data_IF_497600578589
#
_entry.id   IF_497600578589
#
_cell.length_a   1.000
_cell.length_b   1.000
_cell.length_c   1.000
_cell.angle_alpha   90.00
_cell.angle_beta   90.00
_cell.angle_gamma   90.00
#
_symmetry.space_group_name_H-M   'P 1'
#
loop_
_entity.id
_entity.type
_entity.pdbx_description
1 polymer ?
#
# COMPACT_ATOMS: atom_id res chain seq x y z
N UNK A 1 -0.66 7.41 6.02
CA UNK A 1 -1.09 6.30 7.44
C UNK A 1 0.30 5.46 7.30
N UNK A 2 1.39 5.63 8.76
CA UNK A 2 2.40 4.99 9.31
C UNK A 2 2.01 3.54 9.67
N UNK A 3 1.20 2.58 8.52
CA UNK A 3 0.94 1.15 8.61
C UNK A 3 2.15 0.58 9.75
N UNK A 4 1.27 0.36 11.20
CA UNK A 4 2.13 -0.30 12.11
C UNK A 4 2.24 -1.52 11.54
N UNK A 5 3.54 -2.07 11.03
CA UNK A 5 4.14 -3.00 10.66
C UNK A 5 4.87 -4.02 11.44
N UNK A 6 4.48 -4.67 12.10
CA UNK A 6 4.84 -6.08 12.79
C UNK A 6 5.30 -6.71 12.00
N UNK A 7 6.88 -7.27 12.17
CA UNK A 7 7.74 -8.06 11.76
C UNK A 7 8.43 -8.80 12.56
N UNK A 8 8.02 -10.03 12.68
CA UNK A 8 8.92 -10.78 14.32
C UNK A 8 8.36 -10.51 15.62
N UNK A 9 6.67 -10.10 15.81
CA UNK A 9 6.08 -9.24 16.67
C UNK A 9 6.91 -8.00 17.20
N UNK A 10 7.88 -7.52 16.65
CA UNK A 10 8.26 -6.42 17.06
C UNK A 10 7.66 -5.46 16.17
N UNK A 11 7.21 -4.20 16.85
CA UNK A 11 6.50 -2.69 16.11
C UNK A 11 7.86 -2.13 15.37
N UNK A 12 7.55 -2.02 14.20
CA UNK A 12 8.83 -1.37 13.50
C UNK A 12 8.48 0.25 13.22
N UNK A 13 8.28 1.05 14.70
CA UNK A 13 8.09 2.30 14.10
C UNK A 13 9.18 3.00 14.25
N UNK A 14 9.21 3.63 13.31
CA UNK A 14 10.73 5.04 13.16
C UNK A 14 10.04 5.55 13.97
N UNK A 15 10.80 6.10 15.09
CA UNK A 15 10.70 7.37 16.19
C UNK A 15 11.14 8.37 15.40
N UNK A 16 10.33 10.01 15.34
CA UNK A 16 11.13 10.67 15.29
C UNK A 16 12.84 11.00 15.88
N UNK A 17 13.24 11.27 14.69
CA UNK A 17 14.96 11.47 15.06
C UNK A 17 16.01 9.95 14.52
N UNK A 18 15.18 9.03 14.36
CA UNK A 18 16.16 7.67 13.71
C UNK A 18 16.06 7.67 12.90
N UNK A 19 17.30 7.78 11.67
CA UNK A 19 17.62 8.07 10.65
C UNK A 19 17.73 5.96 9.75
N UNK A 20 17.20 5.29 10.42
CA UNK A 20 16.96 3.44 9.79
C UNK A 20 16.12 4.00 8.69
N UNK A 21 16.51 3.40 7.67
CA UNK A 21 16.21 3.08 6.48
C UNK A 21 15.46 1.47 6.38
N UNK A 22 14.41 1.33 6.26
CA UNK A 22 13.83 0.27 6.44
C UNK A 22 12.10 0.69 5.77
N UNK A 23 11.21 -0.52 5.74
CA UNK A 23 9.67 -0.81 5.77
C UNK A 23 9.09 0.45 6.39
N UNK A 24 9.23 0.92 7.35
CA UNK A 24 8.34 1.68 8.30
C UNK A 24 9.02 3.33 7.79
N UNK A 25 9.58 3.21 6.77
CA UNK A 25 10.20 4.94 6.63
C UNK A 25 10.08 4.72 5.06
N UNK A 26 9.72 3.78 4.17
CA UNK A 26 10.13 4.02 2.92
C UNK A 26 8.76 4.89 2.04
N UNK A 27 9.10 5.64 1.30
CA UNK A 27 8.22 6.65 0.64
C UNK A 27 7.47 6.50 0.03
N UNK A 28 7.20 5.42 -0.66
CA UNK A 28 6.29 4.94 -1.46
C UNK A 28 5.42 4.15 -0.33
N UNK A 29 5.09 4.02 0.30
CA UNK A 29 4.39 3.78 1.32
C UNK A 29 3.51 4.57 2.51
N UNK A 30 4.37 5.93 2.14
CA UNK A 30 3.80 6.87 2.85
C UNK A 30 2.88 8.04 2.10
N UNK A 31 1.72 7.56 2.18
CA UNK A 31 0.43 8.75 2.05
C UNK A 31 -0.40 9.09 3.02
N UNK A 32 -0.64 10.39 2.62
CA UNK A 32 -1.48 11.39 3.69
C UNK A 32 -2.37 10.99 4.03
N UNK A 33 -3.27 10.56 5.07
CA UNK A 33 -4.30 10.40 5.35
C UNK A 33 -5.11 11.46 6.59
N UNK A 34 -6.37 11.29 6.21
CA UNK A 34 -7.09 12.32 7.55
C UNK A 34 -7.12 11.21 8.86
N UNK A 35 -7.11 11.70 9.38
CA UNK A 35 -7.26 11.45 10.92
C UNK A 35 -8.08 10.22 10.99
N UNK A 36 -9.53 10.51 10.44
CA UNK A 36 -10.37 9.05 10.91
C UNK A 36 -10.24 8.23 10.11
N UNK A 37 -9.97 8.47 8.47
CA UNK A 37 -9.62 7.55 7.53
C UNK A 37 -8.82 6.28 8.23
N UNK A 38 -7.47 7.43 8.65
CA UNK A 38 -6.37 6.72 9.41
C UNK A 38 -6.76 5.65 10.26
N UNK A 39 -7.90 6.12 11.41
CA UNK A 39 -8.20 4.94 12.52
C UNK A 39 -9.09 4.22 11.90
N UNK A 40 -10.20 4.17 11.22
CA UNK A 40 -10.49 3.20 10.46
C UNK A 40 -10.02 2.48 9.74
N UNK A 41 -8.95 2.58 9.13
CA UNK A 41 -7.56 1.64 8.49
C UNK A 41 -7.51 0.77 9.49
N UNK A 42 -6.53 1.58 10.51
CA UNK A 42 -5.90 0.81 11.63
C UNK A 42 -4.82 -0.38 10.86
N UNK A 43 -4.61 -1.36 11.49
CA UNK A 43 -3.88 -2.88 10.98
C UNK A 43 -4.65 -3.42 10.04
N UNK A 44 -5.82 -3.10 9.27
CA UNK A 44 -6.79 -4.05 8.53
C UNK A 44 -5.70 -3.63 7.37
N UNK A 45 -6.13 -5.08 6.63
CA UNK A 45 -5.69 -5.64 4.95
C UNK A 45 -6.43 -4.65 4.28
N UNK A 46 -5.73 -4.52 3.19
CA UNK A 46 -6.75 -4.23 2.15
C UNK A 46 -6.99 -4.24 1.20
N UNK A 47 -8.60 -4.54 0.92
CA UNK A 47 -9.33 -5.52 0.14
C UNK A 47 -10.94 -5.07 0.06
N UNK A 48 -11.44 -6.12 -0.60
CA UNK A 48 -13.42 -5.62 -1.12
C UNK A 48 -14.04 -5.82 0.07
N UNK A 49 -13.63 -7.17 1.28
CA UNK A 49 -14.38 -7.89 2.12
C UNK A 49 -14.73 -7.05 3.23
N UNK A 50 -16.11 -6.80 3.16
CA UNK A 50 -16.13 -5.68 4.60
C UNK A 50 -16.10 -6.55 6.21
N UNK A 51 -16.01 -8.22 5.84
CA UNK A 51 -15.81 -8.80 6.97
C UNK A 51 -14.41 -8.19 7.91
N UNK A 52 -14.62 -7.28 8.97
CA UNK A 52 -13.43 -7.39 10.08
C UNK A 52 -12.29 -6.90 9.71
N UNK A 53 -11.75 -7.70 8.81
CA UNK A 53 -9.78 -6.86 8.75
C UNK A 53 -9.64 -6.55 7.74
N UNK A 54 -10.67 -6.06 6.41
CA UNK A 54 -10.42 -5.51 5.18
C UNK A 54 -10.77 -4.32 5.46
N UNK A 55 -10.15 -3.71 4.80
CA UNK A 55 -10.41 -1.93 4.49
C UNK A 55 -10.64 -1.56 3.17
N UNK A 56 -11.91 -2.32 2.73
CA UNK A 56 -12.18 -1.76 1.26
C UNK A 56 -12.19 0.19 0.77
N UNK A 57 -12.58 0.50 1.66
CA UNK A 57 -12.97 2.31 1.80
C UNK A 57 -11.83 3.11 1.15
N UNK A 58 -10.81 2.76 0.86
CA UNK A 58 -9.24 3.48 0.40
C UNK A 58 -10.15 5.00 -0.04
N UNK A 59 -11.09 4.79 -0.97
CA UNK A 59 -11.04 6.65 -1.47
C UNK A 59 -11.41 7.26 -0.29
N UNK A 60 -12.11 7.00 0.54
CA UNK A 60 -11.97 7.51 1.73
C UNK A 60 -11.47 8.57 2.62
N UNK A 61 -10.02 8.24 2.90
CA UNK A 61 -8.93 8.29 3.03
C UNK A 61 -8.65 9.94 2.04
N UNK A 62 -8.97 10.30 1.15
CA UNK A 62 -8.49 11.29 0.39
C UNK A 62 -9.47 12.37 -0.25
N UNK A 63 -10.26 12.60 0.89
CA UNK A 63 -11.40 13.61 0.26
C UNK A 63 -11.11 14.92 -0.79
N UNK A 64 -9.13 15.16 -0.73
CA UNK A 64 -9.10 16.11 -1.29
C UNK A 64 -8.30 16.12 -2.72
N UNK A 65 -8.40 14.79 -3.29
CA UNK A 65 -8.16 14.72 -4.59
C UNK A 65 -9.47 15.39 -5.06
N UNK A 66 -10.45 15.36 -5.24
CA UNK A 66 -11.78 15.67 -5.79
C UNK A 66 -11.84 14.96 -7.41
N UNK A 67 -11.76 13.31 -7.27
CA UNK A 67 -10.38 13.43 -8.64
C UNK A 67 -10.36 11.76 -8.52
N UNK A 68 -10.81 10.88 -8.52
CA UNK A 68 -10.83 9.53 -8.85
C UNK A 68 -10.69 9.01 -7.40
N UNK A 69 -10.35 7.39 -7.93
CA UNK A 69 -10.73 6.10 -7.13
C UNK A 69 -8.66 6.44 -7.14
N UNK A 70 -8.36 5.65 -5.17
CA UNK A 70 -7.26 5.55 -5.16
C UNK A 70 -6.76 4.08 -4.92
N UNK A 71 -7.69 3.15 -5.77
CA UNK A 71 -7.52 1.58 -5.33
C UNK A 71 -6.35 1.16 -5.64
N UNK A 72 -6.04 1.77 -7.01
CA UNK A 72 -4.79 1.47 -7.90
C UNK A 72 -3.95 1.59 -7.45
N UNK A 73 -3.75 3.12 -6.73
CA UNK A 73 -2.75 3.71 -6.13
C UNK A 73 -2.23 2.56 -4.86
N UNK A 74 -3.29 2.02 -4.33
CA UNK A 74 -2.89 1.59 -2.89
C UNK A 74 -2.50 0.55 -3.70
N UNK A 75 -3.27 -0.18 -4.57
CA UNK A 75 -2.34 -1.86 -4.64
C UNK A 75 -0.99 -1.70 -5.41
N UNK A 76 -0.63 -0.52 -6.39
CA UNK A 76 0.62 -0.72 -6.74
C UNK A 76 1.32 0.03 -5.53
N UNK A 77 1.34 0.23 -4.27
CA UNK A 77 1.86 0.24 -3.48
C UNK A 77 2.49 -0.63 -3.20
N UNK A 78 1.44 -1.51 -2.52
CA UNK A 78 1.05 -2.74 -2.26
C UNK A 78 2.11 -3.82 -2.57
N UNK A 79 1.96 -3.88 -3.62
CA UNK A 79 2.97 -4.91 -4.84
C UNK A 79 4.34 -4.15 -4.56
N UNK A 80 4.79 -3.02 -4.58
CA UNK A 80 5.86 -2.56 -4.49
C UNK A 80 6.41 -3.02 -3.25
N UNK A 81 5.98 -2.88 -2.02
CA UNK A 81 6.03 -3.30 -0.52
C UNK A 81 6.58 -4.56 -0.50
N UNK A 82 5.36 -5.84 -1.11
CA UNK A 82 5.57 -7.08 -1.03
C UNK A 82 6.78 -7.49 -2.52
N UNK A 83 7.21 -6.76 -3.25
CA UNK A 83 8.03 -7.11 -3.87
C UNK A 83 9.46 -7.05 -3.42
N UNK A 84 9.51 -5.62 -2.87
CA UNK A 84 10.71 -5.11 -1.99
C UNK A 84 10.86 -5.76 -0.42
N UNK A 85 9.97 -6.01 0.11
CA UNK A 85 10.07 -6.76 1.55
C UNK A 85 9.62 -8.16 1.34
N UNK A 86 10.93 -8.95 1.61
CA UNK A 86 10.25 -10.64 1.51
C UNK A 86 9.44 -11.10 2.63
N UNK A 87 9.64 -10.13 3.72
CA UNK A 87 8.74 -10.39 4.85
C UNK A 87 7.20 -10.56 4.72
N UNK A 88 6.68 -9.90 3.83
CA UNK A 88 5.35 -9.32 3.45
C UNK A 88 4.73 -10.14 2.80
N UNK A 89 3.41 -10.89 2.76
CA UNK A 89 2.56 -11.15 2.53
C UNK A 89 1.39 -10.71 1.60
N UNK A 90 1.23 -11.51 0.78
CA UNK A 90 -0.54 -11.12 -0.04
C UNK A 90 -1.18 -12.51 0.40
N UNK A 91 -2.58 -12.40 0.63
CA UNK A 91 -3.78 -13.38 0.91
C UNK A 91 -4.32 -13.55 -0.39
N UNK A 92 -4.45 -14.85 -0.87
CA UNK A 92 -5.47 -15.53 -2.07
C UNK A 92 -6.39 -15.98 -1.70
N UNK A 93 -6.80 -16.39 -0.12
CA UNK A 93 -7.80 -16.62 0.84
C UNK A 93 -8.02 -15.67 1.83
N UNK A 94 -9.34 -15.50 2.75
CA UNK A 94 -9.38 -14.87 3.21
C UNK A 94 -10.03 -15.58 5.10
N UNK A 95 -8.84 -16.87 4.93
CA UNK A 95 -9.03 -18.09 6.14
C UNK A 95 -8.12 -17.89 6.81
N UNK A 96 -7.03 -17.41 6.60
CA UNK A 96 -5.96 -17.18 7.79
C UNK A 96 -4.82 -16.04 8.09
N UNK A 97 -4.97 -15.15 8.62
CA UNK A 97 -4.75 -13.81 8.83
C UNK A 97 -3.55 -13.67 10.05
N UNK A 98 -2.40 -13.13 9.29
CA UNK A 98 -0.89 -12.99 9.89
C UNK A 98 -0.92 -11.59 10.17
N UNK A 99 0.04 -10.60 10.75
CA UNK A 99 0.59 -9.65 10.79
C UNK A 99 1.55 -9.20 9.16
N UNK A 100 1.77 -9.66 9.34
CA UNK A 100 2.78 -9.55 7.91
C UNK A 100 2.19 -9.39 6.51
N UNK A 101 0.41 -9.45 6.43
CA UNK A 101 -0.60 -9.48 5.40
C UNK A 101 -0.94 -8.19 5.13
N UNK A 102 -0.66 -7.80 3.82
CA UNK A 102 -0.75 -6.54 3.28
C UNK A 102 -2.66 -6.23 2.89
N UNK A 103 -2.44 -7.25 2.00
CA UNK A 103 -4.09 -6.99 1.42
C UNK A 103 -3.90 -8.14 0.39
N UNK A 104 -5.49 -8.60 -0.02
CA UNK A 104 -5.98 -9.44 -0.86
C UNK A 104 -5.23 -9.52 -1.84
N UNK A 105 -5.08 -10.45 -2.65
CA UNK A 105 -4.13 -10.39 -3.69
C UNK A 105 -5.67 -10.64 -5.53
N UNK A 106 -5.72 -10.64 -4.91
CA UNK A 106 -7.02 -10.76 -5.99
C UNK A 106 -7.90 -9.50 -6.09
N UNK A 107 -8.55 -8.90 -4.90
CA UNK A 107 -8.94 -7.67 -5.08
C UNK A 107 -7.78 -6.41 -5.52
N UNK A 108 -6.30 -6.11 -5.30
CA UNK A 108 -5.23 -5.54 -5.70
C UNK A 108 -5.26 -5.79 -7.21
N UNK A 109 -5.23 -6.94 -7.54
CA UNK A 109 -5.20 -7.28 -9.09
C UNK A 109 -6.39 -6.70 -9.58
N UNK A 110 -7.94 -6.65 -9.21
CA UNK A 110 -8.91 -6.16 -10.00
C UNK A 110 -8.72 -4.39 -9.65
N UNK A 111 -8.17 -3.80 -8.66
CA UNK A 111 -7.95 -2.48 -8.44
C UNK A 111 -7.03 -2.07 -9.35
N UNK A 112 -5.96 -2.64 -9.44
CA UNK A 112 -5.07 -2.21 -10.08
C UNK A 112 -5.72 -1.78 -11.83
N UNK A 113 -6.52 -2.87 -12.36
CA UNK A 113 -7.01 -2.54 -13.34
C UNK A 113 -8.40 -1.74 -13.29
N UNK A 114 -9.45 -1.46 -12.48
CA UNK A 114 -10.08 -0.50 -11.94
C UNK A 114 -9.67 0.73 -12.23
N UNK A 115 -8.21 0.76 -11.69
CA UNK A 115 -7.64 2.09 -11.15
C UNK A 115 -6.34 2.80 -12.02
N UNK A 116 -6.63 2.97 -13.24
CA UNK A 116 -4.75 3.03 -13.59
C UNK A 116 -4.12 3.77 -13.22
N UNK A 117 -2.81 4.04 -13.22
CA UNK A 117 -2.03 4.86 -13.43
C UNK A 117 -2.43 6.61 -13.67
N UNK A 118 -2.46 7.56 -12.85
CA UNK A 118 -2.85 8.78 -13.27
C UNK A 118 -1.40 9.93 -13.07
N UNK A 119 -1.67 11.10 -13.64
CA UNK A 119 -0.56 12.07 -13.70
C UNK A 119 0.16 12.32 -12.31
N UNK A 120 -0.92 12.22 -11.15
CA UNK A 120 -0.43 12.19 -9.64
C UNK A 120 0.27 11.13 -9.28
N UNK A 121 0.04 9.73 -9.77
CA UNK A 121 0.81 8.85 -9.12
C UNK A 121 1.94 8.94 -9.77
N UNK A 122 1.75 9.31 -10.89
CA UNK A 122 3.23 9.28 -11.86
C UNK A 122 4.22 10.46 -10.99
N UNK A 123 3.73 11.64 -11.09
CA UNK A 123 4.79 12.66 -10.45
C UNK A 123 4.98 12.15 -8.88
N UNK A 124 4.41 11.63 -8.03
CA UNK A 124 4.95 11.15 -6.75
C UNK A 124 5.86 10.05 -6.71
N UNK A 125 6.02 9.16 -8.15
CA UNK A 125 6.67 8.09 -8.59
C UNK A 125 8.31 9.03 -8.56
N UNK A 126 8.03 9.60 -9.30
CA UNK A 126 9.29 10.94 -9.65
C UNK A 126 10.05 11.51 -8.63
N UNK A 127 9.09 12.11 -7.46
CA UNK A 127 9.42 12.83 -6.26
C UNK A 127 9.74 11.75 -5.44
N UNK A 128 9.45 10.39 -5.41
CA UNK A 128 9.77 9.67 -4.14
C UNK A 128 11.76 9.23 -4.92
N UNK A 129 11.68 8.92 -5.96
CA UNK A 129 12.72 8.78 -6.62
C UNK A 129 13.64 10.02 -6.81
N UNK A 130 13.40 11.34 -6.56
CA UNK A 130 14.00 12.14 -6.69
C UNK A 130 14.81 12.16 -5.36
N UNK A 131 14.18 11.92 -3.97
CA UNK A 131 14.96 11.48 -2.45
C UNK A 131 15.29 10.06 -1.95
N UNK A 132 14.77 9.28 -2.73
CA UNK A 132 14.86 8.01 -2.07
C UNK A 132 15.99 7.27 -3.00
N UNK A 133 15.76 7.70 -4.18
CA UNK A 133 16.87 6.70 -5.02
C UNK A 133 16.33 5.49 -5.88
N UNK A 134 14.98 5.34 -5.78
CA UNK A 134 14.59 3.98 -6.58
C UNK A 134 12.95 4.53 -6.86
N UNK A 135 12.47 4.07 -7.92
CA UNK A 135 11.23 3.98 -8.33
C UNK A 135 9.94 2.89 -7.79
N UNK A 136 9.04 2.75 -7.88
CA UNK A 136 7.96 2.07 -8.21
C UNK A 136 7.85 1.02 -9.42
N UNK A 137 8.18 0.33 -10.10
CA UNK A 137 7.91 -0.44 -11.37
C UNK A 137 6.65 -0.19 -11.33
N UNK A 138 5.87 -0.82 -10.67
CA UNK A 138 3.99 -1.05 -10.68
C UNK A 138 3.54 0.33 -11.24
N UNK A 139 3.80 1.68 -10.99
CA UNK A 139 3.31 2.87 -11.31
C UNK A 139 4.04 2.48 -12.74
N UNK A 140 5.70 2.29 -13.40
CA UNK A 140 6.21 2.75 -14.23
C UNK A 140 5.55 1.70 -15.33
N UNK A 141 4.99 0.36 -15.05
CA UNK A 141 5.09 -0.92 -15.70
C UNK A 141 3.54 -1.34 -14.94
N UNK A 142 2.19 -0.99 -15.12
CA UNK A 142 1.26 -1.32 -14.10
C UNK A 142 0.76 -2.64 -14.70
N UNK A 143 1.20 -3.41 -15.79
CA UNK A 143 0.80 -4.86 -16.40
C UNK A 143 2.01 -5.74 -15.38
N UNK A 144 3.31 -5.58 -14.78
CA UNK A 144 4.12 -6.07 -14.37
C UNK A 144 3.16 -7.16 -13.04
N UNK A 145 1.96 -6.23 -12.66
CA UNK A 145 1.15 -6.71 -11.11
C UNK A 145 0.74 -7.78 -12.26
N UNK A 146 0.06 -7.75 -12.87
CA UNK A 146 -0.56 -9.06 -13.58
C UNK A 146 -0.01 -10.20 -14.26
N UNK A 147 1.63 -10.26 -14.74
CA UNK A 147 2.64 -10.98 -15.24
C UNK A 147 3.30 -11.63 -13.80
N UNK A 148 3.73 -11.06 -12.83
CA UNK A 148 4.71 -11.68 -11.31
C UNK A 148 3.36 -12.47 -10.77
N UNK A 149 2.01 -11.44 -10.86
CA UNK A 149 1.09 -12.33 -9.23
C UNK A 149 -0.31 -13.30 -9.84
N UNK A 150 -0.07 -12.65 -11.47
CA UNK A 150 -2.12 -13.87 -12.21
C UNK A 150 -1.58 -15.49 -12.52
#
# INVERSE_FOLDING_TARGET
>A
ACAHLRIEGKDVDVRPGESKRGIGTDLHNLHPSCTTSNGYHSDKMFGQNQEGRFYPNVNLGFPHKGQGDFRGDVARTVFYMYATYPDLRLVDDYTELSYLEMGSLKDLLEWNKLDPVDEYESRRNDRVFSYQGNRNPFIDYPTLAEALFA
#
